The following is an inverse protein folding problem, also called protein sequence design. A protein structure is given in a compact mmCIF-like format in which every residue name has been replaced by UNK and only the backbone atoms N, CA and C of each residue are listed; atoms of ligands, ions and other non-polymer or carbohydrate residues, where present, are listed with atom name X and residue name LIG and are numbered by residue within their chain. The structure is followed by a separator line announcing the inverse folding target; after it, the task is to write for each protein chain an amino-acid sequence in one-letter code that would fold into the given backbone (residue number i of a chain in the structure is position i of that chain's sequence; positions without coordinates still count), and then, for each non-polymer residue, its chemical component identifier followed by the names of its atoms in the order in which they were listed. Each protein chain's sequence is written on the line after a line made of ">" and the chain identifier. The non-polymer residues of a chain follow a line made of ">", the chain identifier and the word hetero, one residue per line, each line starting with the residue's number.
data_IF_891402580553
#
_entry.id   IF_891402580553
#
_cell.length_a   1.000
_cell.length_b   1.000
_cell.length_c   1.000
_cell.angle_alpha   90.00
_cell.angle_beta   90.00
_cell.angle_gamma   90.00
#
_symmetry.space_group_name_H-M   'P 1'
#
loop_
_entity.id
_entity.type
_entity.pdbx_description
1 polymer ?
#
# COMPACT_ATOMS: atom_id res chain seq x y z
N UNK A 1 -12.62 34.32 -7.12
CA UNK A 1 -12.17 33.60 -5.68
C UNK A 1 -11.24 34.34 -5.22
N UNK A 2 -10.05 35.13 -5.64
CA UNK A 2 -9.00 36.31 -5.14
C UNK A 2 -9.81 37.65 -4.65
N UNK A 3 -10.57 37.97 -5.35
CA UNK A 3 -11.66 39.33 -5.16
C UNK A 3 -12.47 39.23 -4.22
N UNK A 4 -12.96 38.01 -3.98
CA UNK A 4 -13.62 37.37 -3.03
C UNK A 4 -12.90 37.95 -0.95
N UNK A 5 -11.85 36.91 -1.55
CA UNK A 5 -11.25 36.82 -0.45
C UNK A 5 -10.62 37.85 -0.12
N UNK A 6 -10.27 38.88 -0.83
CA UNK A 6 -9.60 40.18 -0.25
C UNK A 6 -10.88 41.03 0.02
N UNK A 7 -12.11 41.10 -0.62
CA UNK A 7 -13.43 41.78 -0.23
C UNK A 7 -13.57 41.16 1.49
N UNK A 8 -13.87 40.13 1.80
CA UNK A 8 -13.78 39.60 3.02
C UNK A 8 -13.18 39.83 4.43
N UNK A 9 -11.78 39.92 3.42
CA UNK A 9 -10.39 40.25 4.61
C UNK A 9 -10.75 41.78 5.28
N UNK A 10 -10.88 42.95 3.55
CA UNK A 10 -11.52 44.25 4.07
C UNK A 10 -12.74 44.57 4.56
N UNK A 11 -13.45 43.93 4.75
CA UNK A 11 -14.24 43.44 5.47
C UNK A 11 -14.27 43.97 6.79
N UNK A 12 -13.38 41.82 7.26
CA UNK A 12 -13.43 42.20 8.50
C UNK A 12 -11.89 42.83 9.30
N UNK A 13 -11.34 43.70 8.57
CA UNK A 13 -10.72 44.68 8.77
C UNK A 13 -11.40 45.61 9.41
N UNK A 14 -12.27 46.11 8.62
CA UNK A 14 -12.82 47.34 8.79
C UNK A 14 -14.12 47.38 9.63
N UNK A 15 -14.47 46.08 10.19
CA UNK A 15 -15.53 45.71 11.40
C UNK A 15 -14.83 45.21 12.71
N UNK A 16 -13.28 46.14 13.05
CA UNK A 16 -13.01 45.98 14.15
C UNK A 16 -12.03 45.05 14.38
N UNK A 17 -10.98 44.17 12.91
CA UNK A 17 -10.18 43.57 12.90
C UNK A 17 -10.50 42.03 13.33
N UNK A 18 -11.83 41.62 12.56
CA UNK A 18 -12.32 40.46 12.98
C UNK A 18 -11.33 39.41 12.47
N UNK A 19 -10.82 38.57 13.44
CA UNK A 19 -9.77 37.45 13.44
C UNK A 19 -10.90 36.08 11.91
N UNK A 20 -9.89 36.01 11.27
CA UNK A 20 -10.48 34.90 10.36
C UNK A 20 -9.51 33.62 10.35
N UNK A 21 -10.22 32.79 10.56
CA UNK A 21 -9.45 31.08 10.27
C UNK A 21 -9.65 30.56 9.16
N UNK A 22 -9.23 30.58 8.00
CA UNK A 22 -8.91 30.12 6.74
C UNK A 22 -8.92 28.47 6.86
N UNK A 23 -9.79 27.42 6.18
CA UNK A 23 -9.33 26.01 6.07
C UNK A 23 -9.64 25.76 4.74
N UNK A 24 -8.79 24.93 4.54
CA UNK A 24 -8.41 24.60 2.94
C UNK A 24 -8.57 22.99 2.56
N UNK A 25 -9.76 22.59 2.11
CA UNK A 25 -9.35 21.01 2.05
C UNK A 25 -9.00 20.39 0.46
N UNK A 26 -8.26 19.81 0.13
CA UNK A 26 -7.90 19.19 -0.74
C UNK A 26 -7.11 20.33 -2.11
N UNK A 27 -6.16 21.26 -1.40
CA UNK A 27 -5.74 22.01 -2.19
C UNK A 27 -4.94 21.74 -3.30
N UNK A 28 -4.53 20.64 -3.69
CA UNK A 28 -4.33 19.87 -4.84
C UNK A 28 -4.44 19.00 -5.67
N UNK A 29 -5.91 19.13 -5.30
CA UNK A 29 -6.68 18.19 -6.31
C UNK A 29 -6.95 18.76 -7.64
N UNK A 30 -7.41 19.68 -7.68
CA UNK A 30 -7.14 20.42 -9.14
C UNK A 30 -5.81 20.14 -9.64
N UNK A 31 -4.69 20.52 -8.88
CA UNK A 31 -3.36 20.51 -10.10
C UNK A 31 -3.34 18.73 -10.10
N UNK A 32 -3.73 18.33 -9.04
CA UNK A 32 -3.15 16.53 -9.69
C UNK A 32 -3.93 15.93 -10.42
N UNK A 33 -5.38 16.86 -10.73
CA UNK A 33 -5.92 16.42 -12.04
C UNK A 33 -5.79 16.87 -13.10
N UNK A 34 -4.96 18.09 -13.62
CA UNK A 34 -4.61 18.30 -14.59
C UNK A 34 -3.30 18.06 -14.51
N UNK A 35 -2.64 17.47 -13.84
CA UNK A 35 -1.17 16.93 -13.69
C UNK A 35 -1.36 15.50 -14.88
N UNK A 36 -2.80 14.63 -13.72
CA UNK A 36 -3.04 12.97 -14.54
C UNK A 36 -3.30 13.24 -15.69
N UNK A 37 -4.30 14.70 -16.60
CA UNK A 37 -4.88 14.49 -17.55
C UNK A 37 -4.09 15.19 -18.69
N UNK A 38 -3.70 15.99 -18.22
CA UNK A 38 -3.14 17.05 -19.25
C UNK A 38 -1.77 17.22 -19.62
N UNK A 39 -0.84 16.79 -18.45
CA UNK A 39 0.56 16.86 -18.39
C UNK A 39 0.90 17.87 -17.52
N UNK A 40 2.23 17.58 -17.81
CA UNK A 40 3.09 18.68 -16.92
C UNK A 40 3.12 20.23 -17.54
N UNK A 41 2.93 20.05 -19.22
CA UNK A 41 2.95 21.47 -19.33
C UNK A 41 1.41 22.29 -19.05
N UNK A 42 0.30 22.03 -18.99
CA UNK A 42 -0.82 22.36 -18.47
C UNK A 42 -0.79 22.77 -17.02
N UNK A 43 -0.09 21.84 -16.72
CA UNK A 43 0.29 21.80 -14.98
C UNK A 43 1.26 23.42 -14.40
N UNK A 44 2.34 23.55 -15.15
CA UNK A 44 3.23 24.79 -15.47
C UNK A 44 2.50 26.07 -15.35
N UNK A 45 1.55 25.83 -16.84
CA UNK A 45 0.64 26.97 -16.94
C UNK A 45 -0.01 27.22 -15.58
N UNK A 46 -0.79 26.55 -15.03
CA UNK A 46 -1.92 26.79 -13.81
C UNK A 46 -1.23 26.97 -12.33
N UNK A 47 0.17 26.77 -12.83
CA UNK A 47 0.63 26.72 -10.94
C UNK A 47 2.39 28.13 -11.25
N UNK A 48 3.21 28.19 -12.10
CA UNK A 48 3.29 29.06 -12.34
C UNK A 48 3.36 30.43 -13.09
N UNK A 49 4.55 31.27 -13.04
CA UNK A 49 3.73 32.66 -13.78
C UNK A 49 2.85 33.32 -12.71
N UNK A 50 1.60 33.79 -13.83
CA UNK A 50 0.58 34.36 -13.38
C UNK A 50 -0.66 33.45 -13.34
N UNK A 51 -0.43 32.00 -13.09
CA UNK A 51 -1.07 30.94 -13.23
C UNK A 51 -2.48 31.02 -11.96
N UNK A 52 -3.13 30.73 -11.79
CA UNK A 52 -4.26 31.04 -11.45
C UNK A 52 -4.14 30.28 -9.93
N UNK A 53 -3.76 28.94 -9.67
CA UNK A 53 -3.70 28.39 -8.50
C UNK A 53 -2.73 29.24 -7.45
N UNK A 54 -1.55 29.64 -8.22
CA UNK A 54 -0.17 30.76 -7.44
C UNK A 54 -1.08 32.35 -7.15
N UNK A 55 -1.81 32.74 -8.04
CA UNK A 55 -2.49 33.64 -8.02
C UNK A 55 -3.55 34.04 -6.72
N UNK A 56 -4.06 32.41 -6.49
CA UNK A 56 -4.96 32.53 -5.38
C UNK A 56 -4.26 32.51 -3.88
N UNK A 57 -2.99 31.69 -3.80
CA UNK A 57 -2.25 31.31 -2.66
C UNK A 57 -1.50 33.03 -2.15
N UNK A 58 -1.02 33.67 -3.41
CA UNK A 58 -0.51 35.29 -3.24
C UNK A 58 -1.59 35.80 -2.51
N UNK A 59 -3.45 36.04 -2.84
CA UNK A 59 -4.13 36.58 -2.44
C UNK A 59 -4.21 36.46 -0.53
N UNK A 60 -4.44 34.92 -1.02
CA UNK A 60 -4.47 34.29 0.71
C UNK A 60 -3.04 34.91 1.58
N UNK A 61 -1.70 34.92 0.96
CA UNK A 61 -0.34 35.10 1.85
C UNK A 61 -0.72 36.87 1.89
N UNK A 62 -0.84 37.79 0.98
CA UNK A 62 -1.16 39.15 1.25
C UNK A 62 -2.23 39.01 2.27
N UNK A 63 -3.30 38.38 2.26
CA UNK A 63 -4.25 38.57 3.39
C UNK A 63 -3.96 38.33 4.64
N UNK A 64 -2.61 37.33 5.42
CA UNK A 64 -1.74 36.89 6.39
C UNK A 64 -0.91 38.42 6.93
N UNK A 65 -0.40 39.00 5.69
CA UNK A 65 0.35 40.16 6.07
C UNK A 65 -0.43 41.43 6.08
N UNK A 66 0.22 42.46 7.21
CA UNK A 66 -0.09 43.81 7.24
C UNK A 66 -0.85 43.97 8.74
N UNK A 67 -0.67 45.37 8.77
CA UNK A 67 -1.46 46.10 9.97
C UNK A 67 -3.18 45.80 9.69
N UNK A 68 -3.76 45.05 10.79
CA UNK A 68 -5.07 45.19 10.93
C UNK A 68 -5.38 43.80 9.65
N UNK A 69 -4.76 42.91 9.00
CA UNK A 69 -4.69 41.56 8.65
C UNK A 69 -6.00 40.83 9.44
N UNK A 70 -7.23 40.74 8.56
CA UNK A 70 -8.04 39.66 9.44
C UNK A 70 -7.42 38.36 9.23
N UNK A 71 -6.86 37.52 8.44
CA UNK A 71 -6.53 36.43 8.31
C UNK A 71 -5.18 35.87 9.44
N UNK A 72 -6.10 35.12 10.53
CA UNK A 72 -4.89 34.95 11.64
C UNK A 72 -4.30 34.13 11.54
N UNK A 73 -4.88 32.77 11.19
CA UNK A 73 -4.68 31.31 10.70
C UNK A 73 -5.12 31.03 9.85
N UNK A 74 -4.75 29.97 9.58
CA UNK A 74 -4.96 28.68 8.18
C UNK A 74 -4.47 27.19 8.27
N UNK A 75 -5.23 26.25 8.03
CA UNK A 75 -4.91 24.87 7.70
C UNK A 75 -5.68 24.40 6.98
N UNK A 76 -4.96 23.60 6.13
CA UNK A 76 -5.12 23.21 4.28
C UNK A 76 -4.52 22.11 4.55
N UNK A 77 -5.65 21.11 4.10
CA UNK A 77 -5.04 19.73 3.82
C UNK A 77 -4.90 19.51 2.43
N UNK A 78 -4.01 18.00 1.88
CA UNK A 78 -4.27 17.81 0.87
C UNK A 78 -3.40 16.55 0.28
N UNK A 79 -3.30 16.02 -0.75
CA UNK A 79 -2.27 14.65 -0.37
C UNK A 79 -0.73 14.90 -1.06
N UNK A 80 -0.34 15.54 -1.81
CA UNK A 80 0.86 15.76 -2.46
C UNK A 80 1.35 17.03 -2.06
N UNK A 81 2.63 17.02 -1.60
CA UNK A 81 3.56 18.39 -1.33
C UNK A 81 3.85 18.88 -2.69
N UNK A 82 4.19 18.35 -3.89
CA UNK A 82 4.14 19.30 -5.28
C UNK A 82 3.56 20.21 -5.56
N UNK A 83 2.02 20.37 -5.20
CA UNK A 83 1.46 21.72 -5.56
C UNK A 83 2.03 22.72 -4.93
N UNK A 84 2.30 22.45 -3.58
CA UNK A 84 3.00 23.68 -2.84
C UNK A 84 3.78 23.89 -2.99
N UNK A 85 5.25 23.27 -3.73
CA UNK A 85 6.59 23.65 -3.73
C UNK A 85 6.37 23.97 -5.24
N UNK A 86 5.48 24.22 -5.66
CA UNK A 86 5.51 24.60 -7.21
C UNK A 86 4.98 26.20 -6.68
N UNK A 87 3.88 26.40 -6.00
CA UNK A 87 3.41 27.65 -5.48
C UNK A 87 4.22 28.65 -4.71
N UNK A 88 5.62 28.29 -4.26
CA UNK A 88 6.31 28.41 -3.07
C UNK A 88 6.77 29.88 -2.70
N UNK A 89 6.81 30.15 -4.53
CA UNK A 89 7.19 31.70 -3.78
C UNK A 89 5.77 32.41 -3.61
N UNK A 90 4.94 32.34 -4.03
CA UNK A 90 3.30 32.57 -3.63
C UNK A 90 2.99 32.18 -2.00
N UNK A 91 3.45 30.94 -1.62
CA UNK A 91 3.76 30.71 0.16
C UNK A 91 4.21 30.08 0.72
N UNK A 92 4.84 30.77 1.07
CA UNK A 92 6.73 30.31 1.82
C UNK A 92 5.90 30.58 3.27
N UNK A 93 4.26 30.45 4.05
CA UNK A 93 4.37 31.17 5.39
C UNK A 93 3.29 30.09 5.99
N UNK A 94 3.28 28.49 5.25
CA UNK A 94 2.81 27.21 5.91
C UNK A 94 4.39 26.09 6.45
N UNK A 95 3.57 26.01 7.42
CA UNK A 95 4.59 24.78 8.57
C UNK A 95 3.94 23.55 7.82
N UNK A 96 5.05 22.83 7.43
CA UNK A 96 4.51 21.04 7.08
C UNK A 96 4.40 20.50 8.25
N UNK A 97 3.04 19.57 8.73
CA UNK A 97 3.13 18.93 9.68
C UNK A 97 2.66 17.41 9.64
N UNK A 98 2.88 17.44 8.38
CA UNK A 98 2.04 15.67 8.16
C UNK A 98 3.30 14.55 8.72
N UNK A 99 4.25 14.52 9.06
CA UNK A 99 4.87 13.71 9.94
C UNK A 99 5.52 14.05 11.45
N UNK A 100 4.61 15.17 12.15
CA UNK A 100 4.83 15.83 13.26
C UNK A 100 4.16 14.86 14.34
N UNK A 101 4.92 14.43 15.31
CA UNK A 101 4.23 13.54 16.38
C UNK A 101 2.92 13.69 17.05
N UNK A 102 2.99 15.32 16.79
CA UNK A 102 1.06 15.83 17.42
C UNK A 102 0.02 15.38 16.46
N UNK A 103 0.10 14.91 15.28
CA UNK A 103 -0.89 14.90 14.22
C UNK A 103 -1.00 13.45 14.04
N UNK A 104 -0.33 12.12 14.21
CA UNK A 104 -0.56 11.35 13.62
C UNK A 104 -1.51 10.40 13.97
N UNK A 105 -2.65 10.85 14.98
CA UNK A 105 -3.73 10.49 15.02
C UNK A 105 -4.64 11.41 14.69
N UNK A 106 -4.54 12.46 13.59
CA UNK A 106 -4.97 13.26 12.71
C UNK A 106 -6.21 12.87 12.00
N UNK A 107 -5.89 12.05 11.04
CA UNK A 107 -6.22 11.15 10.27
C UNK A 107 -6.17 9.38 10.03
N UNK A 108 -7.38 9.14 10.62
CA UNK A 108 -7.35 8.05 11.13
C UNK A 108 -8.43 7.82 12.20
N UNK A 109 -8.60 6.19 12.41
CA UNK A 109 -8.93 6.02 14.09
C UNK A 109 -7.78 5.08 14.83
N UNK A 110 -7.51 5.24 15.65
CA UNK A 110 -6.51 4.66 16.75
C UNK A 110 -7.55 3.18 16.98
N UNK A 111 -7.02 2.21 17.18
CA UNK A 111 -7.96 1.52 17.74
C UNK A 111 -8.71 1.51 19.02
N UNK A 112 -8.53 2.03 19.83
CA UNK A 112 -9.09 2.82 21.20
C UNK A 112 -10.55 3.43 20.69
N UNK A 113 -10.57 4.31 19.48
CA UNK A 113 -11.76 5.14 18.96
C UNK A 113 -12.60 3.82 18.13
N UNK A 114 -12.06 3.21 17.48
CA UNK A 114 -12.57 1.86 16.75
C UNK A 114 -13.43 1.13 17.32
N UNK A 115 -12.68 1.24 18.44
CA UNK A 115 -13.44 -0.05 19.68
C UNK A 115 -14.48 1.03 20.61
N UNK A 116 -14.16 1.66 20.92
CA UNK A 116 -15.67 2.99 20.94
C UNK A 116 -16.78 2.48 20.18
N UNK A 117 -16.48 3.36 18.95
CA UNK A 117 -17.33 3.35 18.02
C UNK A 117 -18.14 1.53 17.93
N UNK A 118 -17.64 0.78 17.55
CA UNK A 118 -17.97 -0.64 17.77
C UNK A 118 -18.92 -1.10 18.84
N UNK A 119 -18.30 -1.07 19.72
CA UNK A 119 -18.98 -0.90 21.28
C UNK A 119 -20.46 -0.42 21.41
N UNK A 120 -20.45 0.77 20.67
CA UNK A 120 -21.48 1.65 20.91
C UNK A 120 -22.33 1.12 19.82
N UNK A 121 -22.39 0.55 18.37
CA UNK A 121 -22.98 0.12 17.59
C UNK A 121 -23.70 -1.30 17.88
N UNK A 122 -22.84 -1.81 18.74
CA UNK A 122 -23.01 -3.54 19.29
C UNK A 122 -23.90 -3.50 20.72
N UNK A 123 -23.87 -1.93 21.77
CA UNK A 123 -25.30 -1.45 22.36
C UNK A 123 -26.52 -1.06 21.88
N UNK A 124 -26.20 -0.30 20.61
CA UNK A 124 -27.56 0.07 19.68
C UNK A 124 -28.43 -1.75 19.18
N UNK A 125 -27.55 -3.08 19.01
CA UNK A 125 -27.94 -4.10 18.30
C UNK A 125 -27.99 -4.17 16.76
N UNK A 126 -27.04 -3.19 16.41
CA UNK A 126 -26.23 -3.01 15.06
C UNK A 126 -25.69 -3.84 14.45
N UNK A 127 -24.42 -3.91 15.46
CA UNK A 127 -23.38 -4.70 14.88
C UNK A 127 -23.62 -6.46 15.63
N UNK A 128 -23.82 -7.16 14.71
CA UNK A 128 -24.24 -8.90 15.34
C UNK A 128 -23.06 -9.42 16.09
N UNK A 129 -21.94 -9.27 15.40
CA UNK A 129 -20.84 -9.95 15.78
C UNK A 129 -20.69 -9.09 16.74
N UNK A 130 -19.31 -9.73 17.66
CA UNK A 130 -18.24 -9.28 18.77
C UNK A 130 -17.44 -8.27 18.43
N UNK A 131 -17.11 -7.14 19.08
CA UNK A 131 -15.99 -5.93 18.76
C UNK A 131 -15.02 -6.58 18.20
N UNK A 132 -13.93 -7.47 19.00
CA UNK A 132 -12.94 -8.25 18.77
C UNK A 132 -12.73 -9.30 17.39
N UNK A 133 -14.22 -9.62 17.00
CA UNK A 133 -14.54 -10.27 15.60
C UNK A 133 -14.33 -9.57 14.70
N UNK A 134 -14.79 -8.48 15.05
CA UNK A 134 -14.98 -6.95 13.62
C UNK A 134 -13.54 -6.33 13.69
N UNK A 135 -12.60 -5.81 14.95
CA UNK A 135 -11.17 -5.86 14.89
C UNK A 135 -10.43 -6.67 14.01
N UNK A 136 -10.55 -8.17 14.45
CA UNK A 136 -9.69 -9.34 13.60
C UNK A 136 -10.26 -8.80 12.38
N UNK A 137 -11.19 -9.10 11.39
CA UNK A 137 -11.47 -8.44 10.15
C UNK A 137 -10.73 -7.37 9.93
N UNK A 138 -11.06 -6.49 10.53
CA UNK A 138 -10.53 -4.83 9.64
C UNK A 138 -9.05 -5.02 9.81
N UNK A 139 -8.36 -5.60 10.54
CA UNK A 139 -6.62 -4.89 11.07
C UNK A 139 -5.92 -5.71 10.06
N UNK A 140 -5.89 -6.62 9.28
CA UNK A 140 -5.45 -6.76 8.45
C UNK A 140 -5.41 -5.84 6.52
N UNK A 141 -6.47 -5.33 6.83
CA UNK A 141 -7.07 -4.50 5.47
C UNK A 141 -6.72 -3.44 5.57
N UNK A 142 -7.17 -2.77 6.89
CA UNK A 142 -7.50 -1.15 7.10
C UNK A 142 -6.37 -0.52 7.75
N UNK A 143 -5.45 -1.74 9.15
CA UNK A 143 -4.74 -0.79 9.58
C UNK A 143 -3.30 -0.76 9.57
N UNK A 144 -2.05 -0.13 10.42
CA UNK A 144 -0.89 -0.17 10.08
C UNK A 144 -0.57 1.25 9.57
N UNK A 145 -1.09 2.35 9.63
CA UNK A 145 -0.74 3.37 9.14
C UNK A 145 -0.39 4.23 10.25
N UNK A 146 0.99 4.56 9.87
CA UNK A 146 2.00 5.22 10.92
C UNK A 146 2.62 6.47 10.49
N UNK A 147 2.71 7.80 10.95
CA UNK A 147 3.15 9.08 10.17
C UNK A 147 3.90 9.34 10.62
N UNK A 148 4.57 8.82 11.89
CA UNK A 148 5.74 9.78 12.63
C UNK A 148 6.42 8.44 13.45
N UNK A 149 7.90 9.26 12.84
CA UNK A 149 8.85 7.63 13.60
C UNK A 149 8.80 7.97 14.97
N UNK A 150 8.52 8.22 16.04
CA UNK A 150 8.08 8.49 17.53
C UNK A 150 6.69 8.03 17.63
N UNK A 151 5.99 7.58 17.00
CA UNK A 151 4.70 6.83 16.89
C UNK A 151 4.29 5.56 16.77
N UNK A 152 5.27 5.06 16.57
CA UNK A 152 5.38 3.26 16.05
C UNK A 152 4.26 2.46 16.76
N UNK A 153 3.92 2.65 17.64
CA UNK A 153 3.06 2.25 18.56
C UNK A 153 1.39 2.39 18.52
N UNK A 154 1.35 3.23 17.94
CA UNK A 154 -0.07 4.75 17.80
C UNK A 154 -0.39 4.16 16.64
N UNK A 155 -0.29 3.20 15.50
CA UNK A 155 -0.94 2.98 14.03
C UNK A 155 -2.51 3.05 14.20
N UNK A 156 -2.83 3.61 12.80
CA UNK A 156 -4.16 4.37 12.65
C UNK A 156 -4.75 3.46 11.62
N UNK A 157 -6.39 2.68 12.05
CA UNK A 157 -6.74 2.44 10.44
C UNK A 157 -7.18 3.23 9.78
N UNK A 158 -7.63 2.77 8.93
CA UNK A 158 -7.90 3.97 7.45
C UNK A 158 -9.62 4.22 7.73
N UNK A 159 -10.34 5.42 8.29
CA UNK A 159 -11.44 5.67 8.32
C UNK A 159 -12.70 5.68 7.55
N UNK A 160 -12.39 6.03 6.61
CA UNK A 160 -12.98 5.76 5.14
C UNK A 160 -13.30 4.50 5.06
N UNK A 161 -12.22 3.19 4.67
CA UNK A 161 -12.70 1.82 5.05
C UNK A 161 -13.49 1.35 6.21
N UNK A 162 -12.74 1.88 7.24
CA UNK A 162 -13.55 1.75 8.61
C UNK A 162 -15.02 2.09 8.46
N UNK A 163 -15.37 3.19 7.92
CA UNK A 163 -16.96 3.76 8.30
C UNK A 163 -17.40 2.86 6.59
N UNK A 164 -16.88 2.95 5.31
CA UNK A 164 -17.74 1.85 4.24
C UNK A 164 -18.03 0.35 5.47
N UNK A 165 -16.89 -0.53 5.53
CA UNK A 165 -17.81 -1.70 6.28
C UNK A 165 -18.21 -1.47 7.54
N UNK A 166 -18.53 -0.07 8.73
CA UNK A 166 -19.28 -0.46 9.38
C UNK A 166 -21.00 0.11 9.06
N UNK A 167 -20.94 0.83 7.02
CA UNK A 167 -22.18 1.16 6.68
C UNK A 167 -22.75 -0.08 5.93
N UNK A 168 -22.16 -1.12 5.56
CA UNK A 168 -22.62 -2.40 5.23
C UNK A 168 -23.21 -2.97 6.56
N UNK A 169 -22.87 -3.08 7.70
CA UNK A 169 -23.43 -3.76 9.22
C UNK A 169 -24.80 -2.89 9.43
N UNK A 170 -24.62 -1.70 9.07
CA UNK A 170 -25.75 -0.12 9.68
C UNK A 170 -26.81 -0.79 8.64
N UNK A 171 -27.12 -1.21 7.28
CA UNK A 171 -27.89 -1.52 6.52
C UNK A 171 -27.72 -2.88 6.34
N UNK A 172 -27.07 -3.56 6.47
CA UNK A 172 -27.94 -5.14 6.19
C UNK A 172 -27.21 -6.14 7.53
N UNK A 173 -26.83 -5.81 8.49
CA UNK A 173 -26.47 -6.34 9.25
C UNK A 173 -25.47 -7.36 9.39
N UNK A 174 -24.70 -7.36 7.88
CA UNK A 174 -23.08 -8.52 7.93
C UNK A 174 -22.33 -7.51 7.16
N UNK A 175 -20.83 -7.76 7.02
CA UNK A 175 -20.01 -7.22 6.65
C UNK A 175 -20.35 -6.79 4.74
N UNK A 176 -19.52 -6.11 3.91
CA UNK A 176 -19.47 -5.88 2.41
C UNK A 176 -19.29 -7.10 1.87
N UNK A 177 -19.15 -7.50 0.61
CA UNK A 177 -19.14 -8.89 0.22
C UNK A 177 -17.61 -7.99 -0.59
N UNK A 178 -17.35 -6.91 -0.99
CA UNK A 178 -16.17 -6.52 -1.38
C UNK A 178 -15.41 -5.81 -0.13
N UNK A 179 -14.32 -6.39 0.43
CA UNK A 179 -13.55 -5.48 1.59
C UNK A 179 -13.21 -3.83 1.15
N UNK A 180 -13.28 -3.83 0.49
CA UNK A 180 -12.80 -2.45 -0.32
C UNK A 180 -13.97 -1.92 -1.06
N UNK A 181 -13.52 -0.19 -0.38
CA UNK A 181 -14.60 0.40 -1.09
C UNK A 181 -14.15 1.17 -2.42
N UNK A 182 -15.04 0.76 -3.32
CA UNK A 182 -14.99 1.18 -4.61
C UNK A 182 -14.48 2.25 -5.03
N UNK A 183 -15.21 3.39 -4.53
CA UNK A 183 -14.21 5.37 -4.58
C UNK A 183 -13.08 5.14 -4.41
N UNK A 184 -12.16 4.25 -3.15
CA UNK A 184 -10.93 3.86 -3.15
C UNK A 184 -9.87 4.19 -4.49
N UNK A 185 -10.48 3.00 -5.22
CA UNK A 185 -9.89 2.48 -6.19
C UNK A 185 -9.73 3.65 -6.84
N UNK A 186 -10.70 4.57 -7.54
CA UNK A 186 -10.10 5.49 -8.10
C UNK A 186 -9.04 6.81 -7.86
N UNK A 187 -9.28 6.82 -6.70
CA UNK A 187 -7.61 7.74 -6.45
C UNK A 187 -6.40 7.25 -6.59
N UNK A 188 -6.38 5.38 -6.56
CA UNK A 188 -4.69 5.40 -6.99
C UNK A 188 -5.49 4.96 -7.97
N UNK A 189 -6.12 5.53 -9.11
CA UNK A 189 -5.61 5.31 -10.71
C UNK A 189 -4.51 6.60 -11.19
N UNK A 190 -5.08 7.81 -10.29
CA UNK A 190 -3.91 8.92 -10.47
C UNK A 190 -2.26 8.61 -10.43
N UNK A 191 -2.14 7.59 -9.83
CA UNK A 191 -0.40 6.88 -9.55
C UNK A 191 -0.34 6.25 -10.95
N UNK A 192 -1.19 5.66 -11.26
CA UNK A 192 -0.79 5.34 -12.92
C UNK A 192 -0.70 6.16 -13.79
N UNK A 193 -0.85 7.26 -13.39
CA UNK A 193 -0.26 8.85 -14.50
C UNK A 193 1.51 9.35 -13.86
N UNK A 194 1.59 8.89 -12.82
CA UNK A 194 2.75 9.26 -12.22
C UNK A 194 3.68 8.14 -12.81
N UNK A 195 3.38 7.00 -13.28
CA UNK A 195 4.26 5.84 -13.23
C UNK A 195 4.32 5.81 -15.08
N UNK A 196 3.68 6.51 -15.98
CA UNK A 196 3.23 6.82 -17.15
C UNK A 196 4.51 7.95 -17.80
N UNK A 197 4.87 9.01 -16.59
CA UNK A 197 5.54 9.97 -16.80
C UNK A 197 7.08 9.15 -16.76
N UNK A 198 7.25 8.53 -15.66
CA UNK A 198 8.99 7.93 -16.33
C UNK A 198 9.14 6.88 -17.60
N UNK A 199 8.30 7.30 -18.69
CA UNK A 199 8.67 6.68 -20.10
C UNK A 199 9.12 5.61 -19.90
N UNK A 200 8.73 4.62 -19.18
CA UNK A 200 8.24 3.17 -18.39
C UNK A 200 9.23 2.22 -17.68
N UNK A 201 9.85 1.72 -17.83
CA UNK A 201 10.65 0.39 -16.92
C UNK A 201 12.01 1.16 -16.30
N UNK A 202 11.73 2.46 -15.71
CA UNK A 202 12.78 2.99 -15.17
C UNK A 202 13.04 2.67 -13.36
N UNK A 203 13.20 3.49 -12.83
CA UNK A 203 14.16 3.57 -11.82
C UNK A 203 12.84 3.64 -10.55
N UNK A 204 11.77 3.94 -10.70
CA UNK A 204 10.94 3.96 -10.01
C UNK A 204 9.92 2.64 -10.28
N UNK A 205 9.78 2.06 -11.28
CA UNK A 205 9.52 0.69 -11.51
C UNK A 205 10.39 0.26 -10.57
N UNK A 206 11.80 -0.07 -10.74
CA UNK A 206 12.57 -0.77 -9.62
C UNK A 206 12.36 -0.42 -8.12
N UNK A 207 11.32 0.57 -8.02
CA UNK A 207 11.11 0.32 -6.21
C UNK A 207 9.90 -0.33 -5.98
N UNK A 208 9.01 -0.09 -6.85
CA UNK A 208 7.58 -1.17 -6.53
C UNK A 208 8.28 -2.50 -6.68
N UNK A 209 9.62 -3.05 -7.81
CA UNK A 209 9.39 -4.09 -7.43
C UNK A 209 10.52 -4.76 -6.07
N UNK A 210 11.26 -3.74 -5.40
CA UNK A 210 12.19 -3.76 -4.54
C UNK A 210 11.39 -3.91 -3.22
N UNK A 211 10.28 -3.19 -3.29
CA UNK A 211 9.39 -3.23 -2.04
C UNK A 211 8.71 -4.48 -2.10
N UNK A 212 7.93 -5.08 -3.55
CA UNK A 212 7.13 -6.19 -3.85
C UNK A 212 8.69 -7.77 -2.78
N UNK A 213 9.92 -7.15 -3.20
CA UNK A 213 10.60 -8.11 -3.26
C UNK A 213 11.03 -7.93 -1.59
N UNK A 214 11.61 -7.11 -0.96
CA UNK A 214 11.83 -6.87 0.40
C UNK A 214 10.61 -6.48 1.21
N UNK A 215 9.75 -6.34 0.92
CA UNK A 215 8.53 -6.13 1.96
C UNK A 215 8.78 -4.60 2.54
N UNK A 216 9.84 -3.84 2.25
CA UNK A 216 10.55 -2.55 3.07
C UNK A 216 11.37 -1.41 2.23
N UNK A 217 11.18 -0.50 2.80
CA UNK A 217 12.42 0.25 1.86
C UNK A 217 12.60 1.56 2.72
N UNK A 218 14.15 2.22 2.85
CA UNK A 218 14.72 2.88 3.95
C UNK A 218 14.58 4.15 3.07
N UNK A 219 14.20 5.32 3.24
CA UNK A 219 14.58 6.24 2.93
C UNK A 219 14.05 7.57 3.30
N UNK A 220 14.54 8.81 3.45
CA UNK A 220 13.93 10.34 3.91
C UNK A 220 12.58 10.70 2.83
N UNK A 221 11.63 11.21 3.56
CA UNK A 221 10.71 11.18 3.07
C UNK A 221 10.57 13.02 2.98
N UNK A 222 10.77 12.94 1.76
CA UNK A 222 10.90 15.06 1.45
C UNK A 222 9.63 15.65 1.46
N UNK A 223 9.78 16.64 2.27
CA UNK A 223 8.99 17.76 2.62
C UNK A 223 8.17 18.78 1.52
N UNK A 224 8.88 18.61 0.50
CA UNK A 224 8.94 19.53 -0.83
C UNK A 224 9.43 19.41 -1.86
N UNK A 225 8.76 19.01 -3.14
CA UNK A 225 9.63 18.73 -4.36
C UNK A 225 8.86 19.32 -5.57
N UNK A 226 9.44 19.54 -6.68
CA UNK A 226 8.43 20.34 -7.94
C UNK A 226 7.49 18.74 -8.61
N UNK A 227 6.71 18.86 -9.25
CA UNK A 227 6.33 18.35 -10.28
C UNK A 227 7.41 17.56 -11.61
N UNK A 228 8.89 18.89 -11.62
CA UNK A 228 9.46 18.23 -12.71
C UNK A 228 10.52 16.95 -12.04
N UNK A 229 10.66 16.77 -10.51
CA UNK A 229 11.54 16.61 -9.32
C UNK A 229 10.65 14.80 -9.71
N UNK A 230 9.15 14.81 -9.49
CA UNK A 230 8.64 14.26 -8.86
C UNK A 230 8.96 12.79 -9.16
N UNK A 231 9.32 12.29 -10.75
CA UNK A 231 9.96 10.94 -11.29
C UNK A 231 11.74 10.73 -10.47
N UNK A 232 12.10 12.00 -9.42
CA UNK A 232 13.51 10.92 -8.91
C UNK A 232 12.98 10.34 -7.62
N UNK A 233 13.91 8.87 -7.96
CA UNK A 233 13.57 7.75 -6.82
C UNK A 233 12.98 8.23 -5.31
N UNK A 234 13.95 9.04 -5.05
CA UNK A 234 13.61 10.05 -3.54
C UNK A 234 12.28 9.95 -3.28
N UNK A 235 11.77 11.07 -4.59
CA UNK A 235 11.07 11.71 -4.52
C UNK A 235 9.53 10.93 -4.74
N UNK A 236 9.42 9.99 -5.66
CA UNK A 236 8.58 8.76 -5.95
C UNK A 236 8.31 7.86 -4.62
N UNK A 237 9.44 8.14 -3.67
CA UNK A 237 9.55 6.60 -2.67
C UNK A 237 8.75 7.94 -1.74
N UNK A 238 8.72 8.98 -1.52
CA UNK A 238 8.14 10.06 -0.82
C UNK A 238 6.35 10.52 -0.80
N UNK A 239 6.12 9.86 -2.43
CA UNK A 239 5.39 9.75 -3.20
C UNK A 239 4.48 8.90 -2.63
N UNK A 240 4.88 7.87 -2.50
CA UNK A 240 4.22 6.49 -2.13
C UNK A 240 3.71 6.76 -0.58
N UNK A 241 4.09 7.01 0.22
CA UNK A 241 4.66 7.63 1.50
C UNK A 241 2.80 8.85 1.56
N UNK A 242 3.28 9.89 0.48
CA UNK A 242 1.57 10.58 0.42
C UNK A 242 0.88 9.92 0.22
N UNK A 243 0.28 9.26 -0.86
CA UNK A 243 -0.52 8.38 -1.25
C UNK A 243 -1.49 7.31 -0.59
N UNK A 244 -0.57 7.25 1.08
CA UNK A 244 -0.75 5.58 1.75
C UNK A 244 -0.67 4.35 1.46
N UNK A 245 0.23 4.95 0.43
CA UNK A 245 0.50 3.66 -0.29
C UNK A 245 1.63 2.90 0.71
N UNK A 246 2.96 3.64 1.23
CA UNK A 246 3.31 3.42 2.18
C UNK A 246 3.55 4.04 3.18
N UNK A 247 3.53 3.28 4.60
CA UNK A 247 3.76 3.63 5.96
C UNK A 247 5.08 3.72 6.82
N UNK A 248 4.91 4.58 8.27
CA UNK A 248 6.70 4.42 8.56
C UNK A 248 5.95 2.94 9.78
N UNK A 249 7.28 2.35 9.37
CA UNK A 249 7.22 1.00 10.70
C UNK A 249 8.71 1.15 11.34
N UNK A 250 9.29 1.64 11.01
CA UNK A 250 10.61 1.45 11.79
C UNK A 250 11.46 2.90 11.24
N UNK A 251 12.93 2.62 12.17
CA UNK A 251 14.29 3.41 11.79
C UNK A 251 15.34 2.68 11.61
N UNK A 252 16.22 3.12 10.42
CA UNK A 252 17.55 2.29 10.59
C UNK A 252 18.47 2.75 11.64
N UNK A 253 19.48 2.10 11.88
CA UNK A 253 20.66 2.62 12.76
C UNK A 253 20.71 3.86 12.61
N UNK A 254 20.64 4.63 11.61
CA UNK A 254 20.54 6.49 11.57
C UNK A 254 19.73 6.97 11.61
N UNK A 255 18.78 6.41 11.86
CA UNK A 255 17.27 7.29 12.04
C UNK A 255 16.70 7.55 10.89
N UNK A 256 16.82 6.88 9.71
CA UNK A 256 16.14 6.99 8.54
C UNK A 256 15.16 6.33 8.45
N UNK A 257 13.67 6.81 7.83
CA UNK A 257 12.17 6.01 8.01
C UNK A 257 12.94 4.75 7.71
N UNK A 258 12.14 3.43 7.61
CA UNK A 258 11.53 2.35 6.87
C UNK A 258 10.47 2.45 6.86
N UNK A 259 9.65 2.70 5.62
CA UNK A 259 8.56 2.23 5.01
C UNK A 259 7.95 1.00 4.47
N UNK A 260 6.80 0.82 4.69
CA UNK A 260 6.57 -0.74 4.03
C UNK A 260 4.93 -0.73 3.47
N UNK A 261 4.81 -1.34 3.03
CA UNK A 261 3.04 -1.41 2.50
C UNK A 261 2.37 -1.99 3.98
N UNK A 262 1.27 -0.49 4.46
CA UNK A 262 0.59 -1.10 5.44
C UNK A 262 -0.20 -2.11 6.05
N UNK A 263 -1.27 -3.07 4.72
CA UNK A 263 -2.46 -3.77 4.62
C UNK A 263 -2.44 -4.13 3.13
N UNK A 264 -3.35 -5.31 3.44
CA UNK A 264 -3.39 -5.99 2.37
C UNK A 264 -4.55 -5.11 1.18
N UNK A 265 -4.98 -4.29 1.75
CA UNK A 265 -5.43 -3.43 0.35
C UNK A 265 -4.36 -2.68 -0.64
N UNK A 266 -3.85 -2.11 0.42
CA UNK A 266 -2.76 -1.24 -0.45
C UNK A 266 -1.92 -2.02 -1.44
N UNK A 267 -1.58 -3.53 -0.51
CA UNK A 267 -0.96 -4.32 -1.31
C UNK A 267 -1.13 -4.49 -2.67
N UNK A 268 -2.35 -5.03 -2.54
CA UNK A 268 -3.35 -5.29 -4.06
C UNK A 268 -3.40 -4.24 -5.49
N UNK A 269 -2.89 -3.04 -4.42
CA UNK A 269 -3.00 -1.78 -5.64
C UNK A 269 -1.67 -1.51 -5.89
N UNK A 270 -0.97 -2.22 -5.00
CA UNK A 270 0.70 -1.61 -5.63
C UNK A 270 1.01 -2.81 -6.13
N UNK A 271 0.59 -4.16 -5.96
CA UNK A 271 1.39 -5.05 -7.20
C UNK A 271 0.03 -4.92 -8.26
N UNK A 272 -1.01 -4.36 -8.12
CA UNK A 272 -1.84 -4.52 -9.50
C UNK A 272 -0.86 -3.18 -10.46
N UNK A 273 -0.18 -2.66 -9.85
CA UNK A 273 0.40 -1.34 -10.51
C UNK A 273 1.65 -2.23 -11.19
N UNK A 274 2.36 -2.91 -10.37
CA UNK A 274 3.74 -3.90 -11.05
C UNK A 274 2.91 -5.18 -12.03
N UNK A 275 2.06 -5.28 -12.23
CA UNK A 275 1.61 -6.45 -12.86
C UNK A 275 1.13 -5.72 -14.53
N UNK A 276 0.23 -4.86 -14.06
CA UNK A 276 -0.05 -3.77 -15.15
C UNK A 276 1.31 -3.31 -16.29
N UNK A 277 2.67 -2.98 -15.27
CA UNK A 277 3.93 -2.65 -16.06
C UNK A 277 4.11 -3.53 -16.76
N UNK A 278 4.30 -4.72 -16.07
CA UNK A 278 4.90 -5.92 -17.08
C UNK A 278 4.09 -6.45 -18.34
N UNK A 279 3.02 -6.36 -17.98
CA UNK A 279 1.80 -6.54 -19.39
C UNK A 279 2.02 -5.29 -20.10
N UNK A 280 1.65 -4.07 -19.87
CA UNK A 280 1.73 -2.73 -20.86
C UNK A 280 3.37 -2.78 -21.31
N UNK A 281 4.53 -2.99 -21.20
CA UNK A 281 5.77 -3.20 -21.21
C UNK A 281 6.03 -4.32 -22.38
N UNK A 282 5.09 -5.86 -22.54
CA UNK A 282 4.89 -6.96 -23.35
C UNK A 282 6.44 -7.56 -22.57
N UNK A 283 6.47 -7.53 -20.60
CA UNK A 283 7.11 -8.27 -20.40
C UNK A 283 6.64 -9.52 -19.88
N UNK A 284 5.77 -9.76 -19.29
CA UNK A 284 5.10 -10.29 -18.78
C UNK A 284 3.46 -10.24 -18.99
N UNK A 285 2.83 -11.95 -19.69
CA UNK A 285 1.60 -12.04 -19.60
C UNK A 285 1.25 -12.79 -19.18
N UNK A 286 0.14 -13.45 -18.47
CA UNK A 286 -0.39 -14.46 -18.08
C UNK A 286 -2.03 -14.69 -18.29
N UNK A 287 -2.24 -15.78 -18.54
CA UNK A 287 -4.17 -15.64 -18.02
C UNK A 287 -4.67 -15.50 -16.96
N UNK A 288 -4.81 -14.93 -16.09
CA UNK A 288 -5.46 -13.89 -15.76
C UNK A 288 -6.89 -15.41 -14.58
N UNK A 289 -8.07 -15.71 -16.08
CA UNK A 289 -9.21 -16.45 -15.59
C UNK A 289 -8.01 -17.55 -15.24
N UNK A 290 -7.53 -18.63 -15.50
CA UNK A 290 -6.74 -19.54 -15.62
C UNK A 290 -5.82 -19.51 -14.21
N UNK A 291 -4.97 -18.43 -14.31
CA UNK A 291 -4.48 -18.51 -12.67
C UNK A 291 -5.55 -18.06 -11.45
N UNK A 292 -6.93 -18.06 -11.19
CA UNK A 292 -7.93 -17.62 -10.60
C UNK A 292 -8.66 -19.17 -10.74
N UNK A 293 -8.56 -19.93 -11.46
CA UNK A 293 -8.89 -20.96 -11.54
C UNK A 293 -8.60 -22.12 -10.61
N UNK A 294 -7.28 -22.32 -10.93
CA UNK A 294 -5.81 -22.98 -10.19
C UNK A 294 -5.88 -22.53 -8.67
N UNK A 295 -5.96 -21.10 -8.54
CA UNK A 295 -5.52 -20.56 -7.42
C UNK A 295 -6.93 -20.98 -6.07
N UNK A 296 -8.04 -21.25 -6.67
CA UNK A 296 -9.31 -21.96 -5.85
C UNK A 296 -8.59 -23.38 -6.15
N UNK A 297 -8.66 -24.17 -6.89
CA UNK A 297 -8.04 -25.60 -6.65
C UNK A 297 -7.34 -25.70 -5.87
N UNK A 298 -6.17 -24.87 -5.63
CA UNK A 298 -5.33 -24.65 -4.33
C UNK A 298 -6.19 -24.59 -3.09
N UNK A 299 -6.62 -23.01 -3.00
CA UNK A 299 -7.57 -23.19 -1.89
C UNK A 299 -8.22 -23.76 -1.16
N UNK A 300 -9.07 -24.28 -2.30
CA UNK A 300 -10.58 -25.44 -1.52
C UNK A 300 -9.88 -26.38 -1.70
N UNK A 301 -9.25 -27.20 -2.72
CA UNK A 301 -9.24 -28.51 -2.93
C UNK A 301 -7.42 -29.33 -2.43
N UNK A 302 -6.44 -28.34 -2.22
CA UNK A 302 -5.73 -28.36 -2.24
C UNK A 302 -4.34 -29.21 -3.28
N UNK A 303 -4.91 -28.91 -4.62
CA UNK A 303 -4.32 -29.16 -5.60
C UNK A 303 -4.18 -27.68 -6.21
N UNK A 304 -2.29 -27.88 -5.48
CA UNK A 304 -1.31 -26.88 -5.43
C UNK A 304 -0.25 -26.89 -6.88
N UNK A 305 0.02 -28.00 -6.88
CA UNK A 305 1.14 -28.35 -7.99
C UNK A 305 0.88 -27.56 -9.19
N UNK A 306 -0.41 -28.08 -9.73
CA UNK A 306 -1.21 -27.31 -11.84
C UNK A 306 -1.03 -25.89 -11.68
N UNK A 307 -1.35 -24.97 -10.27
CA UNK A 307 -0.98 -23.48 -10.20
C UNK A 307 0.78 -23.17 -10.92
N UNK A 308 1.69 -23.83 -9.94
CA UNK A 308 3.00 -23.18 -9.60
C UNK A 308 3.44 -23.61 -11.28
N UNK A 309 3.18 -24.91 -11.83
CA UNK A 309 3.49 -25.37 -13.32
C UNK A 309 3.05 -24.59 -14.18
N UNK A 310 2.04 -24.27 -14.63
CA UNK A 310 1.39 -22.95 -14.55
C UNK A 310 2.59 -21.46 -15.40
N UNK A 311 2.68 -21.18 -13.86
CA UNK A 311 3.47 -20.00 -13.67
C UNK A 311 4.89 -20.46 -14.32
N UNK A 312 5.08 -21.81 -14.44
CA UNK A 312 6.78 -21.60 -14.87
C UNK A 312 6.67 -22.16 -15.75
N UNK A 313 5.65 -22.47 -16.50
CA UNK A 313 5.41 -22.70 -18.35
C UNK A 313 5.41 -21.10 -18.82
N UNK A 314 4.24 -20.68 -17.86
CA UNK A 314 4.44 -18.46 -18.28
C UNK A 314 5.69 -18.39 -18.82
N UNK A 315 6.57 -18.57 -17.30
CA UNK A 315 7.82 -17.75 -17.87
C UNK A 315 9.10 -18.55 -18.62
N UNK A 316 8.85 -19.89 -19.02
CA UNK A 316 9.14 -20.79 -20.05
C UNK A 316 8.91 -20.30 -21.34
N UNK A 317 7.74 -19.85 -21.35
CA UNK A 317 7.23 -18.93 -22.40
C UNK A 317 7.92 -17.90 -23.05
N UNK A 318 7.96 -16.73 -22.09
CA UNK A 318 8.39 -15.41 -22.42
C UNK A 318 9.60 -15.44 -21.72
N UNK A 319 10.34 -15.08 -22.65
CA UNK A 319 12.08 -15.12 -22.46
C UNK A 319 12.47 -13.41 -21.91
N UNK A 320 11.77 -12.33 -21.77
CA UNK A 320 11.99 -11.20 -21.39
C UNK A 320 11.65 -11.48 -19.95
N UNK A 321 11.42 -11.77 -18.88
CA UNK A 321 10.68 -11.79 -17.93
C UNK A 321 12.11 -12.70 -17.05
N UNK A 322 12.68 -13.52 -17.70
CA UNK A 322 13.94 -14.12 -16.98
C UNK A 322 15.06 -13.15 -16.98
N UNK A 323 15.07 -12.13 -17.56
CA UNK A 323 16.08 -11.13 -17.49
C UNK A 323 15.95 -10.29 -16.13
N UNK A 324 15.36 -10.34 -15.55
CA UNK A 324 14.18 -10.04 -14.16
C UNK A 324 14.31 -10.47 -13.17
N UNK A 325 14.65 -12.05 -13.27
CA UNK A 325 15.03 -13.28 -12.82
C UNK A 325 16.47 -13.42 -12.11
N UNK A 326 16.81 -12.68 -11.29
CA UNK A 326 18.26 -12.94 -10.41
C UNK A 326 18.48 -13.16 -9.16
N UNK A 327 18.02 -14.43 -8.92
CA UNK A 327 18.24 -15.02 -7.71
C UNK A 327 16.93 -15.48 -6.79
N UNK A 328 16.62 -15.91 -5.83
CA UNK A 328 15.94 -15.82 -4.64
C UNK A 328 14.59 -15.14 -4.45
N UNK A 329 15.16 -13.83 -4.07
CA UNK A 329 13.92 -12.87 -3.80
C UNK A 329 13.48 -12.41 -4.89
N UNK A 330 14.01 -13.12 -6.47
CA UNK A 330 13.55 -12.00 -7.52
C UNK A 330 12.06 -12.76 -7.63
N UNK A 331 12.25 -14.65 -7.93
CA UNK A 331 11.13 -15.16 -7.52
C UNK A 331 10.01 -14.83 -6.63
N UNK A 332 10.52 -14.70 -5.28
CA UNK A 332 9.81 -14.57 -3.74
C UNK A 332 8.99 -13.31 -4.20
N UNK A 333 9.27 -12.22 -4.98
CA UNK A 333 8.98 -11.02 -4.83
C UNK A 333 8.10 -11.12 -6.20
N UNK A 334 8.12 -11.67 -7.39
CA UNK A 334 7.39 -12.15 -8.49
C UNK A 334 5.69 -12.93 -8.30
N UNK A 335 6.43 -13.95 -7.17
CA UNK A 335 5.07 -15.00 -6.67
C UNK A 335 4.06 -14.47 -5.81
N UNK A 336 4.75 -13.70 -4.86
CA UNK A 336 4.25 -12.61 -4.36
C UNK A 336 3.37 -11.78 -4.19
N UNK A 337 3.42 -11.16 -5.85
CA UNK A 337 2.94 -10.08 -6.98
C UNK A 337 1.91 -10.60 -7.45
N UNK A 338 1.75 -11.84 -7.52
CA UNK A 338 0.55 -12.63 -8.72
C UNK A 338 -0.22 -13.60 -7.41
N UNK A 339 0.41 -14.05 -6.28
CA UNK A 339 -0.26 -14.71 -5.59
C UNK A 339 -1.42 -13.97 -4.86
N UNK A 340 -0.38 -12.93 -4.42
CA UNK A 340 -0.95 -11.78 -3.20
C UNK A 340 -2.41 -11.15 -3.67
N UNK A 341 -2.45 -11.21 -5.12
CA UNK A 341 -3.73 -10.67 -5.59
C UNK A 341 -4.97 -11.46 -4.97
N UNK A 342 -4.89 -12.59 -4.64
CA UNK A 342 -6.09 -13.26 -4.48
C UNK A 342 -6.66 -13.36 -2.64
N UNK A 343 -7.61 -12.45 -2.56
CA UNK A 343 -7.80 -12.77 -0.96
C UNK A 343 -8.62 -13.64 -0.21
N UNK A 344 -8.22 -14.83 -1.02
CA UNK A 344 -8.57 -15.74 -0.15
C UNK A 344 -8.03 -15.96 1.09
N UNK A 345 -6.85 -15.58 0.98
CA UNK A 345 -5.32 -15.50 2.26
C UNK A 345 -5.20 -14.16 2.62
N UNK A 346 -5.06 -14.74 3.72
CA UNK A 346 -4.41 -13.84 4.38
C UNK A 346 -2.35 -13.75 4.00
N UNK A 347 -1.86 -13.43 2.82
CA UNK A 347 -0.36 -13.73 2.67
C UNK A 347 0.32 -13.21 3.16
N UNK A 348 1.22 -13.63 4.00
CA UNK A 348 1.83 -13.03 4.82
C UNK A 348 3.62 -12.90 4.19
N UNK A 349 4.39 -12.42 3.36
CA UNK A 349 5.48 -12.80 3.16
C UNK A 349 7.08 -12.67 4.27
N UNK A 350 7.93 -13.24 4.62
CA UNK A 350 8.96 -12.95 5.66
C UNK A 350 8.01 -13.37 6.89
N UNK A 351 7.47 -14.14 7.27
CA UNK A 351 6.83 -13.80 8.17
C UNK A 351 7.53 -15.04 9.31
N UNK A 352 7.81 -14.12 10.60
CA UNK A 352 8.54 -14.45 11.95
C UNK A 352 7.31 -15.71 12.27
N UNK A 353 8.46 -17.28 12.03
CA UNK A 353 7.53 -18.14 12.87
C UNK A 353 8.33 -19.15 13.77
N UNK A 354 8.36 -19.66 14.71
CA UNK A 354 9.43 -20.15 15.38
C UNK A 354 10.97 -20.18 15.56
N UNK A 355 11.41 -19.08 15.70
CA UNK A 355 12.70 -19.14 15.45
C UNK A 355 13.23 -19.00 14.00
N UNK A 356 12.67 -18.36 12.90
CA UNK A 356 13.03 -17.97 11.60
C UNK A 356 12.03 -17.38 10.72
N UNK A 357 11.86 -17.41 9.69
CA UNK A 357 11.15 -16.38 8.29
C UNK A 357 10.46 -17.31 7.70
N UNK A 358 8.91 -17.61 7.37
CA UNK A 358 9.01 -18.38 6.25
C UNK A 358 8.49 -17.30 5.45
N UNK A 359 8.72 -18.04 3.81
CA UNK A 359 9.01 -17.55 2.43
C UNK A 359 7.27 -17.05 2.43
N UNK A 360 6.29 -17.91 2.37
CA UNK A 360 4.98 -17.73 2.48
C UNK A 360 3.95 -18.57 3.17
N UNK A 361 3.22 -17.68 4.51
CA UNK A 361 2.50 -18.09 4.82
C UNK A 361 1.28 -18.02 4.29
N UNK A 362 0.26 -18.76 3.79
CA UNK A 362 -1.17 -18.23 3.25
C UNK A 362 -1.91 -19.07 4.56
N UNK A 363 -2.40 -17.59 5.22
CA UNK A 363 -3.24 -17.53 5.82
C UNK A 363 -4.87 -17.83 6.22
N UNK A 364 -5.66 -18.90 6.15
CA UNK A 364 -7.13 -18.16 5.79
C UNK A 364 -8.18 -17.04 6.15
N UNK A 365 -8.14 -16.08 5.41
CA UNK A 365 -8.76 -14.75 5.22
C UNK A 365 -10.12 -14.49 6.08
N UNK A 366 -10.41 -14.43 6.89
CA UNK A 366 -11.67 -14.26 7.74
C UNK A 366 -12.57 -13.25 7.10
N UNK A 367 -12.03 -12.40 6.81
CA UNK A 367 -12.53 -11.33 5.93
C UNK A 367 -13.49 -11.80 4.44
N UNK A 368 -12.91 -13.15 3.86
CA UNK A 368 -14.06 -13.77 2.45
C UNK A 368 -15.38 -14.96 3.18
N UNK A 369 -16.18 -14.39 2.40
CA UNK A 369 -17.60 -15.21 2.57
C UNK A 369 -17.65 -16.55 2.83
N UNK A 370 -16.63 -17.59 2.14
CA UNK A 370 -15.71 -18.48 2.28
C UNK A 370 -14.80 -19.04 2.33
N UNK A 371 -14.69 -19.57 3.95
CA UNK A 371 -13.35 -19.40 4.23
C UNK A 371 -12.27 -20.96 3.76
N UNK A 372 -11.01 -20.47 2.85
CA UNK A 372 -10.55 -22.30 2.23
C UNK A 372 -10.21 -23.21 3.80
N UNK A 373 -10.51 -24.71 3.49
CA UNK A 373 -10.24 -25.15 4.57
C UNK A 373 -8.74 -25.36 5.03
N UNK A 374 -7.61 -24.49 3.73
CA UNK A 374 -6.60 -25.27 3.83
C UNK A 374 -5.62 -23.93 4.12
N UNK A 375 -4.48 -24.20 5.01
CA UNK A 375 -3.32 -23.43 5.49
C UNK A 375 -1.94 -23.86 4.66
N UNK A 376 -1.08 -23.01 4.09
CA UNK A 376 -0.16 -23.28 3.62
C UNK A 376 0.92 -22.62 4.09
N UNK A 377 2.21 -23.03 4.41
CA UNK A 377 3.46 -22.64 4.58
C UNK A 377 4.66 -23.23 3.12
N UNK A 378 4.70 -22.33 2.43
CA UNK A 378 5.56 -22.17 1.19
C UNK A 378 6.73 -21.92 1.34
N UNK A 379 8.08 -22.57 0.98
CA UNK A 379 9.16 -22.12 1.04
C UNK A 379 10.31 -22.52 -0.33
N UNK A 380 10.67 -21.19 -0.79
CA UNK A 380 11.43 -20.80 -2.24
C UNK A 380 12.57 -21.04 -1.80
N UNK A 381 13.07 -22.46 -3.00
CA UNK A 381 14.84 -22.03 -2.96
C UNK A 381 15.06 -22.02 -4.23
N UNK A 382 16.76 -21.19 -4.71
CA UNK A 382 16.91 -20.98 -5.87
C UNK A 382 18.01 -21.51 -5.50
N UNK A 383 18.73 -22.05 -6.97
CA UNK A 383 20.03 -22.22 -7.09
C UNK A 383 20.46 -21.88 -8.66
N UNK A 384 21.83 -21.55 -8.44
CA UNK A 384 22.19 -20.96 -10.47
C UNK A 384 22.04 -21.89 -11.30
N UNK A 385 22.05 -21.57 -12.18
CA UNK A 385 22.22 -22.47 -13.64
C UNK A 385 23.35 -23.57 -13.63
N UNK A 386 22.68 -24.34 -14.15
CA UNK A 386 23.81 -25.80 -13.73
C UNK A 386 24.30 -26.61 -12.69
N UNK A 387 23.23 -26.23 -11.89
CA UNK A 387 23.30 -26.98 -10.54
C UNK A 387 23.07 -28.18 -10.65
N UNK A 388 23.61 -28.86 -10.07
CA UNK A 388 23.73 -30.61 -9.99
C UNK A 388 22.20 -30.71 -9.18
N UNK A 389 22.21 -31.88 -10.02
CA UNK A 389 20.66 -32.88 -9.06
C UNK A 389 21.09 -33.03 -7.33
N UNK A 390 22.41 -33.15 -7.20
CA UNK A 390 22.56 -33.47 -5.30
C UNK A 390 22.55 -31.90 -4.88
N UNK A 391 23.19 -30.24 -5.88
CA UNK A 391 22.67 -29.14 -4.84
C UNK A 391 21.06 -28.94 -4.84
N UNK A 392 20.45 -29.54 -5.69
CA UNK A 392 19.17 -29.34 -5.99
C UNK A 392 17.84 -29.85 -4.47
N UNK A 393 18.56 -31.34 -4.65
CA UNK A 393 18.18 -31.83 -3.48
C UNK A 393 18.26 -31.50 -2.15
N UNK A 394 19.83 -30.85 -1.86
CA UNK A 394 20.10 -30.35 -0.74
C UNK A 394 19.34 -28.95 -0.35
N UNK A 395 19.29 -28.10 -0.65
CA UNK A 395 18.55 -27.10 -1.22
C UNK A 395 16.96 -27.75 -0.86
N UNK A 396 16.40 -28.83 -1.31
CA UNK A 396 14.75 -29.00 -0.83
C UNK A 396 14.86 -29.60 0.36
N UNK A 397 16.26 -30.12 0.59
CA UNK A 397 16.13 -30.61 2.10
C UNK A 397 15.98 -29.60 3.17
N UNK A 398 16.88 -28.61 3.02
CA UNK A 398 17.46 -27.50 3.84
C UNK A 398 15.51 -27.07 4.27
N UNK A 399 14.89 -26.84 2.73
CA UNK A 399 13.67 -26.21 2.65
C UNK A 399 12.44 -27.22 3.71
N UNK A 400 12.47 -28.32 3.73
CA UNK A 400 11.98 -29.50 4.54
C UNK A 400 12.26 -29.33 5.72
N UNK A 401 13.53 -28.75 6.34
CA UNK A 401 13.39 -29.07 8.27
C UNK A 401 13.22 -27.55 8.16
N UNK A 402 13.25 -26.57 7.68
CA UNK A 402 12.69 -24.86 7.49
C UNK A 402 11.04 -25.45 7.69
N UNK A 403 10.19 -25.99 7.01
CA UNK A 403 9.14 -26.04 7.00
C UNK A 403 8.07 -26.92 8.36
N UNK A 404 9.20 -27.86 8.98
CA UNK A 404 8.65 -29.10 9.75
C UNK A 404 9.29 -27.85 10.88
N UNK A 405 9.77 -26.92 11.55
CA UNK A 405 10.74 -26.14 12.11
C UNK A 405 9.11 -25.34 12.57
N UNK A 406 9.16 -24.28 11.52
CA UNK A 406 7.64 -23.51 11.07
C UNK A 406 6.26 -24.13 11.77
N UNK A 407 5.95 -25.39 11.30
CA UNK A 407 4.72 -26.47 11.09
C UNK A 407 4.43 -26.58 13.11
N UNK A 408 5.34 -26.13 13.81
CA UNK A 408 5.39 -25.84 15.38
C UNK A 408 5.12 -24.94 15.73
N UNK A 409 4.59 -23.48 15.09
CA UNK A 409 4.67 -22.77 15.88
C UNK A 409 3.21 -22.42 15.73
N UNK A 410 2.14 -21.39 17.13
CA UNK A 410 1.16 -21.64 18.07
C UNK A 410 0.52 -21.14 16.34
N UNK A 411 0.62 -20.32 15.53
CA UNK A 411 -0.35 -19.43 14.62
C UNK A 411 -0.84 -20.64 13.68
N UNK A 412 -0.11 -22.35 13.25
CA UNK A 412 -0.30 -22.81 12.21
C UNK A 412 -1.11 -24.10 12.89
N UNK A 413 -0.92 -23.83 14.48
CA UNK A 413 -0.90 -25.40 15.34
C UNK A 413 -2.83 -25.84 14.91
N UNK A 414 -3.42 -24.87 14.95
CA UNK A 414 -4.91 -25.39 14.81
C UNK A 414 -4.67 -26.14 13.40
N UNK A 415 -4.45 -25.23 12.28
CA UNK A 415 -4.15 -25.98 10.72
C UNK A 415 -4.11 -27.23 10.83
N UNK A 416 -2.86 -27.62 11.67
CA UNK A 416 -2.23 -29.03 11.63
C UNK A 416 -2.88 -29.83 12.20
N UNK A 417 -3.52 -29.74 13.48
CA UNK A 417 -4.57 -30.53 14.25
C UNK A 417 -5.66 -31.10 13.54
N UNK A 418 -6.26 -30.10 12.63
CA UNK A 418 -7.17 -30.54 11.58
C UNK A 418 -6.32 -30.71 10.32
N UNK A 419 -5.21 -31.68 10.22
CA UNK A 419 -4.97 -31.88 8.82
C UNK A 419 -4.91 -31.21 7.36
N UNK A 420 -5.49 -29.89 8.27
CA UNK A 420 -5.26 -28.83 7.17
C UNK A 420 -4.18 -27.75 6.56
N UNK A 421 -2.84 -28.61 7.06
CA UNK A 421 -1.76 -27.80 7.16
C UNK A 421 -0.71 -28.35 5.78
N UNK A 422 -0.10 -27.38 4.66
CA UNK A 422 -0.11 -28.29 3.85
C UNK A 422 2.19 -27.42 3.89
N UNK A 423 2.75 -28.17 3.84
CA UNK A 423 4.31 -27.85 3.58
C UNK A 423 4.96 -27.88 2.78
N UNK A 424 4.64 -26.65 1.74
CA UNK A 424 5.21 -27.10 0.40
C UNK A 424 6.61 -26.95 -0.20
N UNK A 425 7.54 -27.50 -0.63
CA UNK A 425 9.13 -26.97 -1.12
C UNK A 425 8.28 -26.68 -2.48
N UNK A 426 8.97 -25.05 -3.34
CA UNK A 426 9.36 -25.31 -4.27
C UNK A 426 11.23 -24.70 -4.47
N UNK A 427 12.06 -25.66 -5.83
CA UNK A 427 13.04 -25.06 -5.76
C UNK A 427 12.98 -24.78 -7.73
N UNK A 428 13.79 -23.45 -7.58
CA UNK A 428 13.90 -22.97 -8.97
C UNK A 428 15.25 -22.96 -9.48
N UNK A 429 15.57 -23.10 -10.65
CA UNK A 429 16.80 -23.12 -11.36
C UNK A 429 17.31 -22.00 -12.06
N UNK A 430 17.86 -20.94 -12.08
CA UNK A 430 17.48 -19.97 -12.59
C UNK A 430 15.95 -19.97 -12.89
N UNK A 431 15.27 -19.34 -13.99
CA UNK A 431 13.68 -19.49 -14.34
C UNK A 431 13.56 -20.96 -14.12
N UNK A 432 14.03 -21.58 -14.49
CA UNK A 432 13.25 -23.11 -14.70
C UNK A 432 12.79 -23.80 -13.10
N UNK A 433 11.37 -24.12 -13.04
CA UNK A 433 11.06 -24.63 -12.10
C UNK A 433 11.15 -26.32 -11.97
N UNK A 434 12.14 -26.79 -11.22
CA UNK A 434 13.08 -27.93 -11.47
C UNK A 434 12.60 -28.93 -9.79
N UNK A 435 11.99 -28.53 -8.95
CA UNK A 435 11.15 -29.62 -7.88
C UNK A 435 9.77 -28.73 -7.31
N UNK A 436 8.74 -29.47 -6.72
CA UNK A 436 7.65 -29.58 -6.01
C UNK A 436 7.24 -30.72 -5.51
N UNK A 437 7.56 -30.19 -4.18
CA UNK A 437 7.68 -31.31 -3.12
C UNK A 437 6.47 -30.70 -1.75
N UNK A 438 5.83 -32.02 -1.50
CA UNK A 438 5.16 -31.80 -0.03
C UNK A 438 5.38 -32.42 1.28
N UNK A 439 5.74 -32.22 2.20
CA UNK A 439 6.73 -32.60 3.34
C UNK A 439 5.66 -33.33 3.81
N UNK A 440 4.03 -32.94 4.21
CA UNK A 440 3.28 -33.69 5.06
C UNK A 440 1.69 -33.63 4.20
#
# INVERSE_FOLDING_TARGET
>A
PGAFLSAINSYASRKGNLPIYLLIDEYDNFTNTILSTYGTEYYQKATHGEGFVRGFFNVIKAATTGTGSALQRMFITGVSPVTMDDVTSGFNIGTNITTDPWFNDLVGFSEAELREMLTYYKEQGVLMQTVDETIVMMKPNYDNYCFSRSRLADCMFNSDMVLYFMKSFVLHGEKPDEIVDPNIRTDFNKLAYLIRLDHGLGENFSVIKEIAEQGEITTDIATHFSALEMTDVRNFKSLLFYFGLLSIKGVDMVGRPILHVPNLVVREQLFSFLIQGYIKHDIFKIDMNRMTMLFENMAFRGDWKPLFNFIAEAIREQSRIREYIEGEAHIKGFLLAYLGMYRYYQLYPEYELNKGFADFLFKPSPSVPVMPPLTYLLEVKYAKAGASEKEIRALADGAREQLLRYSQDELVTEARAKGGLKLITIVWCSWELVLLEEVL
#
